data_IF_763165099662
#
_entry.id   IF_763165099662
#
_cell.length_a   1.000
_cell.length_b   1.000
_cell.length_c   1.000
_cell.angle_alpha   90.00
_cell.angle_beta   90.00
_cell.angle_gamma   90.00
#
_symmetry.space_group_name_H-M   'P 1'
#
loop_
_entity.id
_entity.type
_entity.pdbx_description
1 polymer ?
#
# COMPACT_ATOMS: atom_id res chain seq x y z
N UNK A 1 -12.64 -6.52 10.88
CA UNK A 1 -12.06 -5.14 10.40
C UNK A 1 -11.30 -4.62 9.50
N UNK A 2 -12.20 -4.10 8.95
CA UNK A 2 -11.24 -3.66 7.16
C UNK A 2 -9.96 -2.78 7.38
N UNK A 3 -8.58 -3.48 7.33
CA UNK A 3 -7.47 -2.45 7.30
C UNK A 3 -7.32 -1.88 5.77
N UNK A 4 -7.93 -0.49 5.73
CA UNK A 4 -7.17 -0.27 4.16
C UNK A 4 -5.90 0.65 4.03
N UNK A 5 -5.17 -0.16 3.89
CA UNK A 5 -3.66 0.28 3.58
C UNK A 5 -3.86 1.59 2.65
N UNK A 6 -4.21 2.50 2.85
CA UNK A 6 -4.21 3.89 1.52
C UNK A 6 -2.68 4.49 2.12
N UNK A 7 -1.65 4.39 1.11
CA UNK A 7 -0.89 5.34 1.35
C UNK A 7 -0.88 6.50 2.16
N UNK A 8 -0.56 6.69 2.97
CA UNK A 8 -0.88 8.23 3.71
C UNK A 8 -0.38 9.48 2.51
N UNK A 9 -1.47 10.20 2.80
CA UNK A 9 -1.24 11.95 1.62
C UNK A 9 -0.48 11.78 3.05
N UNK A 10 1.22 11.76 1.71
CA UNK A 10 2.30 12.14 1.90
C UNK A 10 2.71 13.85 1.76
N UNK A 11 2.21 14.23 2.81
CA UNK A 11 2.94 16.05 2.74
C UNK A 11 4.14 16.32 2.16
N UNK A 12 4.33 16.58 0.92
CA UNK A 12 5.38 16.69 0.31
C UNK A 12 6.13 18.21 1.21
N UNK A 13 7.39 18.05 2.02
CA UNK A 13 7.92 19.08 2.59
C UNK A 13 8.65 20.41 1.52
N UNK A 14 8.51 20.15 0.29
CA UNK A 14 9.03 20.84 -0.63
C UNK A 14 7.72 21.59 -0.83
N UNK A 15 6.25 21.05 -0.96
CA UNK A 15 5.24 21.79 -1.05
C UNK A 15 4.92 22.76 0.04
N UNK A 16 4.95 21.90 1.45
CA UNK A 16 4.11 22.73 2.53
C UNK A 16 5.41 23.80 2.83
N UNK A 17 6.89 23.54 2.69
CA UNK A 17 7.38 25.38 3.09
C UNK A 17 7.19 26.14 2.20
N UNK A 18 7.31 25.97 1.02
CA UNK A 18 7.20 27.04 -0.54
C UNK A 18 5.94 27.86 0.04
N UNK A 19 4.76 27.10 -0.04
CA UNK A 19 3.48 27.86 0.95
C UNK A 19 3.55 28.77 1.58
N UNK A 20 4.35 28.33 2.26
CA UNK A 20 4.50 29.63 3.40
C UNK A 20 6.01 30.86 3.17
N UNK A 21 5.48 32.16 3.10
CA UNK A 21 6.59 32.85 2.82
C UNK A 21 7.46 33.18 3.39
N UNK A 22 7.29 32.64 4.70
CA UNK A 22 8.74 32.82 5.61
C UNK A 22 9.54 31.55 5.69
N UNK A 23 9.26 30.44 5.08
CA UNK A 23 10.16 29.01 5.06
C UNK A 23 10.41 28.90 3.48
N UNK A 24 9.51 30.08 2.51
CA UNK A 24 10.81 29.41 1.34
C UNK A 24 11.46 29.55 0.97
N UNK A 25 12.12 28.64 -0.17
CA UNK A 25 13.69 28.89 -0.25
C UNK A 25 13.43 29.89 -1.46
N UNK A 26 14.38 31.16 -1.44
CA UNK A 26 14.05 32.56 -2.13
C UNK A 26 14.86 32.42 -3.94
N UNK A 27 15.34 31.16 -3.82
CA UNK A 27 15.33 31.07 -5.46
C UNK A 27 14.36 30.75 -6.33
N UNK A 28 13.53 29.99 -5.45
CA UNK A 28 12.13 29.53 -6.34
C UNK A 28 10.80 30.61 -6.77
N UNK A 29 10.30 30.78 -8.12
CA UNK A 29 9.28 31.82 -8.15
C UNK A 29 7.93 31.03 -8.61
N UNK A 30 7.05 32.10 -8.12
CA UNK A 30 5.86 31.43 -8.86
C UNK A 30 5.17 30.82 -7.74
N UNK A 31 5.20 30.66 -6.54
CA UNK A 31 5.33 30.10 -5.19
C UNK A 31 3.86 31.32 -4.60
N UNK A 32 4.01 32.51 -5.59
CA UNK A 32 2.75 33.60 -4.23
C UNK A 32 1.01 33.26 -4.67
N UNK A 33 0.53 33.07 -3.67
CA UNK A 33 -0.97 32.71 -3.58
C UNK A 33 -1.52 31.28 -4.74
N UNK A 34 -0.48 30.64 -4.66
CA UNK A 34 -0.58 29.21 -4.29
C UNK A 34 -1.31 28.49 -3.22
N UNK A 35 -1.99 27.46 -2.80
CA UNK A 35 -2.86 26.71 -2.29
C UNK A 35 -2.37 25.71 -1.74
N UNK A 36 -2.42 24.83 -0.94
CA UNK A 36 -2.44 23.54 -0.72
C UNK A 36 -3.30 22.43 -1.94
N UNK A 37 -4.24 22.92 -1.97
CA UNK A 37 -5.50 22.38 -3.11
C UNK A 37 -4.67 22.16 -4.44
N UNK A 38 -4.12 23.34 -4.62
CA UNK A 38 -3.43 23.61 -6.14
C UNK A 38 -2.10 22.66 -6.32
N UNK A 39 -2.12 21.57 -5.54
CA UNK A 39 -1.07 19.93 -5.79
C UNK A 39 -1.89 19.11 -5.46
N UNK A 40 -2.91 18.61 -4.78
CA UNK A 40 -3.79 17.75 -5.18
C UNK A 40 -4.42 17.04 -6.66
N UNK A 41 -3.69 16.38 -6.80
CA UNK A 41 -4.42 15.83 -8.22
C UNK A 41 -5.73 15.40 -8.09
N UNK A 42 -6.76 15.56 -8.88
CA UNK A 42 -8.48 15.43 -9.00
C UNK A 42 -8.13 14.24 -10.18
N UNK A 43 -9.52 13.69 -9.77
CA UNK A 43 -10.10 12.61 -11.14
C UNK A 43 -10.47 13.68 -11.75
N UNK A 44 -10.11 12.53 -13.41
CA UNK A 44 -10.67 13.84 -14.55
C UNK A 44 -12.03 14.10 -14.62
N UNK A 45 -12.82 12.82 -14.37
CA UNK A 45 -14.09 12.59 -14.55
C UNK A 45 -15.42 13.27 -13.45
N UNK A 46 -14.90 13.20 -12.26
CA UNK A 46 -15.78 13.68 -10.96
C UNK A 46 -15.34 15.05 -9.96
N UNK A 47 -13.95 15.49 -11.05
CA UNK A 47 -13.34 16.83 -10.42
C UNK A 47 -12.79 16.41 -8.51
N UNK A 48 -13.37 15.00 -7.93
CA UNK A 48 -13.07 14.95 -6.52
C UNK A 48 -11.34 14.67 -6.55
N UNK A 49 -10.75 14.60 -5.33
CA UNK A 49 -9.31 14.23 -4.83
C UNK A 49 -9.17 12.90 -5.38
N UNK A 50 -8.31 12.73 -6.10
CA UNK A 50 -7.66 10.74 -6.83
C UNK A 50 -6.59 10.67 -6.07
N UNK A 51 -6.04 9.48 -5.25
CA UNK A 51 -5.22 8.96 -5.02
C UNK A 51 -4.84 8.11 -6.10
N UNK A 52 -4.55 8.26 -7.38
CA UNK A 52 -4.20 7.29 -8.18
C UNK A 52 -3.00 7.70 -8.92
N UNK A 53 -2.08 6.89 -8.68
CA UNK A 53 -0.99 7.26 -9.28
C UNK A 53 -0.87 7.77 -10.93
N UNK A 54 -2.29 7.84 -11.65
CA UNK A 54 -2.13 8.05 -12.91
C UNK A 54 -2.76 9.18 -13.65
N UNK A 55 -3.79 9.77 -12.34
CA UNK A 55 -4.09 11.22 -11.79
C UNK A 55 -2.93 11.98 -11.79
N UNK A 56 -1.71 11.43 -11.12
CA UNK A 56 -0.51 11.83 -10.54
C UNK A 56 0.73 12.86 -11.36
N UNK A 57 1.29 13.72 -11.38
CA UNK A 57 2.06 14.14 -12.30
C UNK A 57 3.40 13.48 -11.96
N UNK A 58 3.98 13.47 -12.91
CA UNK A 58 5.29 12.78 -12.41
C UNK A 58 6.60 13.08 -13.55
N UNK A 59 7.70 13.24 -12.91
CA UNK A 59 9.30 13.62 -13.57
C UNK A 59 9.75 12.69 -13.22
N UNK A 60 10.49 12.17 -14.38
CA UNK A 60 12.16 11.39 -14.50
C UNK A 60 13.21 12.49 -13.83
N UNK A 61 13.96 12.29 -12.93
CA UNK A 61 15.08 12.34 -12.79
C UNK A 61 16.03 11.73 -13.15
N UNK A 62 17.19 11.82 -13.73
CA UNK A 62 18.58 11.66 -13.89
C UNK A 62 19.63 11.96 -13.20
N UNK A 63 19.91 11.03 -12.45
CA UNK A 63 21.23 11.61 -11.18
C UNK A 63 22.86 11.12 -12.25
N UNK A 64 23.56 11.69 -12.20
CA UNK A 64 25.20 11.73 -12.52
C UNK A 64 25.81 11.60 -11.78
N UNK A 65 26.89 10.72 -12.11
CA UNK A 65 28.07 9.94 -11.08
C UNK A 65 29.14 10.83 -10.76
N UNK A 66 28.98 12.12 -10.49
CA UNK A 66 29.98 13.08 -10.02
C UNK A 66 30.68 12.89 -8.20
N UNK A 67 31.46 13.79 -7.74
CA UNK A 67 31.70 13.33 -7.26
C UNK A 67 31.09 13.64 -5.57
N UNK A 68 30.12 14.54 -5.99
CA UNK A 68 28.58 14.20 -4.55
C UNK A 68 27.16 13.82 -5.46
N UNK A 69 27.33 14.05 -6.79
CA UNK A 69 26.36 13.61 -7.21
C UNK A 69 25.31 15.12 -7.47
N UNK A 70 24.78 14.81 -8.98
CA UNK A 70 23.87 16.06 -9.70
C UNK A 70 22.72 15.50 -9.92
N UNK A 71 21.61 16.23 -10.23
CA UNK A 71 20.55 16.04 -11.07
C UNK A 71 21.31 16.83 -12.87
N UNK A 72 21.44 15.26 -13.66
CA UNK A 72 21.72 15.99 -14.99
C UNK A 72 20.40 16.23 -15.69
N UNK A 73 19.32 15.27 -15.80
CA UNK A 73 18.55 15.59 -16.63
C UNK A 73 17.04 15.58 -16.07
N UNK A 74 15.95 16.30 -16.37
CA UNK A 74 14.33 15.89 -16.02
C UNK A 74 13.17 15.60 -17.14
N UNK A 75 12.78 14.70 -17.28
CA UNK A 75 11.80 14.10 -17.91
C UNK A 75 10.55 14.46 -17.41
N UNK A 76 9.27 14.99 -18.18
CA UNK A 76 8.29 14.34 -18.19
C UNK A 76 7.37 13.10 -18.03
N UNK A 77 6.57 12.36 -17.27
CA UNK A 77 6.28 11.14 -17.53
C UNK A 77 4.90 10.97 -17.58
N UNK A 78 4.26 11.76 -17.00
CA UNK A 78 3.13 12.08 -16.46
C UNK A 78 2.07 13.18 -15.73
N UNK A 79 1.56 13.87 -16.95
CA UNK A 79 1.10 14.96 -16.63
C UNK A 79 0.22 15.47 -15.62
N UNK A 80 -0.37 14.10 -15.21
CA UNK A 80 -1.80 13.95 -13.97
C UNK A 80 -2.65 15.24 -14.42
N UNK A 81 -3.59 15.30 -13.53
CA UNK A 81 -5.16 15.93 -13.94
C UNK A 81 -5.51 16.78 -12.38
N UNK A 82 -5.89 17.72 -12.29
CA UNK A 82 -6.60 18.67 -11.44
C UNK A 82 -5.49 19.18 -10.74
N UNK A 83 -4.67 19.33 -11.04
CA UNK A 83 -3.63 20.68 -10.32
C UNK A 83 -3.95 22.16 -10.65
N UNK A 84 -3.51 22.94 -10.44
CA UNK A 84 -3.46 24.49 -10.27
C UNK A 84 -4.59 24.98 -10.36
N UNK A 85 -6.19 24.46 -9.75
CA UNK A 85 -6.81 24.80 -9.53
C UNK A 85 -7.36 26.49 -9.05
N UNK A 86 -7.30 27.07 -8.31
CA UNK A 86 -6.65 28.40 -7.84
C UNK A 86 -6.42 29.63 -9.21
N UNK A 87 -5.29 28.89 -9.94
CA UNK A 87 -5.06 29.69 -10.99
C UNK A 87 -6.01 28.95 -12.41
N UNK A 88 -7.44 27.88 -12.44
CA UNK A 88 -7.55 27.61 -13.66
C UNK A 88 -6.96 26.50 -14.34
N UNK A 89 -6.27 25.88 -14.12
CA UNK A 89 -5.03 25.32 -14.25
C UNK A 89 -4.04 25.15 -14.72
N UNK A 90 -3.83 26.48 -15.27
CA UNK A 90 -3.09 27.39 -15.86
C UNK A 90 -1.71 27.76 -14.97
N UNK A 91 -0.59 27.36 -14.59
CA UNK A 91 0.59 27.86 -13.70
C UNK A 91 1.78 27.92 -14.12
N UNK A 92 2.57 28.82 -13.74
CA UNK A 92 4.40 27.65 -14.33
C UNK A 92 4.76 28.50 -12.54
N UNK A 93 5.92 27.34 -12.37
CA UNK A 93 6.26 27.17 -10.37
C UNK A 93 7.31 26.29 -10.57
N UNK A 94 8.58 27.26 -10.22
CA UNK A 94 10.15 26.53 -10.05
C UNK A 94 9.68 25.60 -8.63
N UNK A 95 10.21 24.61 -8.70
CA UNK A 95 10.21 23.38 -7.41
C UNK A 95 11.81 23.06 -7.17
N UNK A 96 11.81 22.24 -6.12
CA UNK A 96 12.50 22.18 -5.78
C UNK A 96 13.14 20.84 -5.65
N UNK A 97 13.90 19.99 -6.09
CA UNK A 97 14.19 18.46 -5.36
C UNK A 97 14.76 18.41 -4.27
N UNK A 98 14.19 17.94 -3.34
CA UNK A 98 15.36 17.04 -2.18
C UNK A 98 15.66 15.98 -2.06
N UNK A 99 16.32 15.42 -0.79
CA UNK A 99 17.26 14.44 -1.13
C UNK A 99 18.83 14.57 -1.39
N UNK A 100 19.09 15.75 -0.98
CA UNK A 100 20.72 15.98 -1.10
C UNK A 100 21.18 16.43 0.22
N UNK A 101 22.55 16.84 0.41
CA UNK A 101 23.36 16.46 1.51
C UNK A 101 24.21 17.50 1.47
N UNK A 102 24.16 18.37 0.30
CA UNK A 102 25.10 19.54 0.41
C UNK A 102 24.68 20.43 1.04
N UNK A 103 25.47 21.45 1.67
CA UNK A 103 25.11 22.94 2.24
C UNK A 103 26.65 23.50 1.83
N UNK A 104 25.89 24.81 0.85
CA UNK A 104 26.42 25.91 0.04
C UNK A 104 26.48 26.85 0.90
N UNK A 105 27.57 28.28 0.88
CA UNK A 105 26.94 29.16 1.02
C UNK A 105 26.42 30.39 0.07
N UNK A 106 25.51 29.82 -0.13
CA UNK A 106 24.91 30.56 -1.21
C UNK A 106 23.11 30.81 -0.77
N UNK A 107 23.18 32.04 -0.15
CA UNK A 107 22.01 32.59 0.31
C UNK A 107 20.61 32.56 -0.38
N UNK A 108 20.47 32.47 -1.36
CA UNK A 108 19.65 31.98 -2.26
C UNK A 108 19.03 30.56 -2.53
N UNK A 109 20.23 29.35 -2.62
CA UNK A 109 19.35 28.79 -2.46
C UNK A 109 21.09 27.83 -1.50
N UNK A 110 20.73 27.70 -0.36
CA UNK A 110 21.37 27.05 1.00
C UNK A 110 21.91 25.63 0.86
N UNK A 111 21.18 25.13 0.43
CA UNK A 111 20.74 23.37 0.54
C UNK A 111 21.48 23.40 -1.26
N UNK A 112 22.24 24.06 -1.69
CA UNK A 112 22.19 24.04 -3.29
C UNK A 112 21.18 22.45 -3.63
N UNK A 113 20.03 22.63 -3.65
CA UNK A 113 18.86 21.72 -4.37
C UNK A 113 19.09 21.99 -5.70
N UNK A 114 18.56 21.09 -6.43
CA UNK A 114 17.98 20.70 -8.12
C UNK A 114 16.64 21.62 -7.79
N UNK A 115 16.78 22.40 -8.97
CA UNK A 115 15.71 23.32 -9.13
C UNK A 115 15.01 23.17 -10.44
N UNK A 116 13.41 22.98 -10.46
CA UNK A 116 13.12 22.21 -11.85
C UNK A 116 11.77 22.72 -11.88
N UNK A 117 11.76 23.83 -13.28
CA UNK A 117 10.59 24.86 -13.70
C UNK A 117 9.32 23.81 -14.05
N UNK A 118 7.96 23.84 -13.47
CA UNK A 118 6.94 23.27 -13.78
C UNK A 118 6.19 24.18 -14.47
N UNK A 119 5.79 23.75 -15.49
CA UNK A 119 4.31 24.12 -16.06
C UNK A 119 3.37 23.81 -16.47
N UNK A 120 1.94 24.08 -16.15
CA UNK A 120 0.59 23.44 -15.69
C UNK A 120 -0.28 24.61 -16.99
N UNK A 121 -0.59 23.07 -17.52
CA UNK A 121 -1.77 23.91 -18.28
C UNK A 121 -3.25 23.17 -18.06
N UNK A 122 -4.05 23.45 -18.12
CA UNK A 122 -5.72 22.58 -18.03
C UNK A 122 -5.96 22.37 -16.88
N UNK A 123 -4.92 21.89 -16.18
CA UNK A 123 -5.17 21.15 -14.95
C UNK A 123 -4.15 20.01 -14.97
N UNK A 124 -3.03 19.86 -15.90
CA UNK A 124 -2.01 18.90 -16.16
C UNK A 124 -0.66 19.72 -16.20
N UNK A 125 0.09 18.67 -16.25
CA UNK A 125 1.67 19.22 -15.78
C UNK A 125 1.60 19.03 -17.42
N UNK A 126 2.79 20.00 -18.01
CA UNK A 126 3.08 19.94 -19.57
C UNK A 126 4.39 20.05 -19.80
N UNK A 127 4.95 20.86 -18.42
CA UNK A 127 6.33 20.60 -19.21
C UNK A 127 7.56 20.84 -17.87
N UNK A 128 8.39 20.21 -17.77
CA UNK A 128 9.13 20.08 -16.90
C UNK A 128 10.85 20.46 -17.56
N UNK A 129 11.37 21.41 -16.62
CA UNK A 129 12.95 21.96 -17.22
C UNK A 129 13.69 22.07 -15.55
N UNK A 130 15.38 21.54 -16.02
CA UNK A 130 16.21 21.75 -14.88
C UNK A 130 16.68 22.90 -15.18
N UNK A 131 16.54 23.83 -14.02
CA UNK A 131 17.24 25.30 -14.00
C UNK A 131 18.60 25.22 -13.08
N UNK A 132 18.68 24.37 -11.85
CA UNK A 132 19.57 24.50 -11.46
C UNK A 132 19.99 22.68 -11.33
N UNK A 133 21.36 22.28 -11.58
CA UNK A 133 21.15 20.82 -11.10
C UNK A 133 21.83 20.48 -10.00
N UNK A 134 21.61 20.93 -8.98
CA UNK A 134 22.27 20.87 -7.57
C UNK A 134 23.29 20.09 -7.11
N UNK A 135 23.91 19.71 -6.23
CA UNK A 135 24.51 18.82 -5.51
C UNK A 135 24.42 18.01 -4.24
N UNK A 136 24.94 16.58 -3.74
CA UNK A 136 25.06 16.19 -3.04
C UNK A 136 23.79 15.04 -2.72
N UNK A 137 23.60 14.42 -4.18
CA UNK A 137 22.43 13.51 -4.64
C UNK A 137 23.24 12.36 -4.80
N UNK A 138 24.14 11.96 -4.29
CA UNK A 138 25.29 10.61 -4.28
C UNK A 138 24.46 9.76 -3.37
N UNK A 139 23.97 9.81 -2.50
CA UNK A 139 23.61 8.59 -1.82
C UNK A 139 22.06 8.26 -2.34
N UNK A 140 21.39 8.93 -2.86
CA UNK A 140 20.29 8.87 -4.04
C UNK A 140 20.94 7.88 -5.45
N UNK A 141 21.33 8.51 -5.93
CA UNK A 141 22.18 7.43 -6.96
C UNK A 141 22.98 6.12 -6.67
N UNK A 142 23.35 5.94 -5.07
CA UNK A 142 23.90 4.48 -5.26
C UNK A 142 22.48 3.66 -4.63
N UNK A 143 21.86 4.29 -3.93
CA UNK A 143 20.56 3.30 -3.28
C UNK A 143 19.70 3.04 -4.63
N UNK A 144 19.77 4.00 -5.89
CA UNK A 144 18.88 3.35 -7.34
C UNK A 144 19.94 2.35 -7.70
N UNK A 145 21.38 2.65 -8.09
CA UNK A 145 22.05 1.19 -8.44
C UNK A 145 22.16 0.26 -7.74
N UNK A 146 22.23 0.16 -6.27
CA UNK A 146 22.10 -0.84 -5.56
C UNK A 146 20.76 -2.10 -5.54
N UNK A 147 19.59 -0.88 -5.61
CA UNK A 147 18.13 -1.23 -5.43
C UNK A 147 18.09 -1.89 -3.89
N UNK A 148 18.93 -1.28 -2.99
CA UNK A 148 18.62 -1.50 -1.79
C UNK A 148 19.01 -0.67 -0.53
N UNK A 149 17.87 0.00 0.20
CA UNK A 149 18.88 0.84 1.39
C UNK A 149 19.52 0.28 2.18
N UNK A 150 20.27 -0.71 2.46
CA UNK A 150 21.62 -1.36 3.50
C UNK A 150 22.68 -1.61 2.87
N UNK A 151 22.87 -1.11 1.65
CA UNK A 151 24.14 -0.98 1.19
C UNK A 151 24.89 0.56 0.43
N UNK A 152 24.15 1.85 0.26
CA UNK A 152 25.07 2.78 -0.23
C UNK A 152 25.91 3.32 0.55
N UNK A 153 27.25 2.57 0.46
CA UNK A 153 28.36 2.80 0.35
C UNK A 153 29.63 2.80 -0.54
N UNK A 154 29.22 2.08 -1.51
CA UNK A 154 29.93 2.12 -2.99
C UNK A 154 28.97 3.38 -3.91
N UNK A 155 30.53 4.42 -4.38
CA UNK A 155 29.65 5.19 -5.30
C UNK A 155 29.44 4.86 -6.33
N UNK A 156 27.91 5.24 -6.99
CA UNK A 156 27.38 4.72 -7.70
C UNK A 156 28.24 5.37 -9.27
N UNK A 157 28.17 4.29 -10.20
CA UNK A 157 29.37 4.46 -11.47
C UNK A 157 28.36 4.94 -12.77
N UNK A 158 27.09 4.71 -12.78
CA UNK A 158 26.61 4.49 -14.18
C UNK A 158 25.43 5.48 -14.08
N UNK A 159 24.61 6.31 -14.65
CA UNK A 159 23.30 7.17 -14.46
C UNK A 159 22.54 6.76 -14.37
N UNK A 160 21.94 6.98 -13.08
CA UNK A 160 20.70 6.33 -12.64
C UNK A 160 19.44 7.39 -12.70
N UNK A 161 17.98 6.54 -12.96
CA UNK A 161 16.50 7.19 -13.49
C UNK A 161 16.10 7.43 -11.90
N UNK A 162 15.28 7.76 -11.90
CA UNK A 162 14.14 7.63 -10.48
C UNK A 162 12.79 8.99 -11.00
N UNK A 163 11.49 8.03 -11.08
CA UNK A 163 10.58 8.61 -11.40
C UNK A 163 9.72 9.02 -9.84
N UNK A 164 9.57 10.64 -10.00
CA UNK A 164 9.13 11.48 -8.56
C UNK A 164 7.67 11.85 -8.98
N UNK A 165 6.91 11.65 -8.39
CA UNK A 165 5.31 12.04 -8.08
C UNK A 165 5.57 13.77 -7.42
N UNK A 166 5.29 14.38 -8.04
CA UNK A 166 5.15 16.00 -7.09
C UNK A 166 4.20 16.30 -5.91
N UNK A 167 3.24 15.09 -5.70
CA UNK A 167 2.83 15.49 -4.66
C UNK A 167 2.62 14.42 -3.29
N UNK A 168 3.66 14.05 -3.41
CA UNK A 168 3.76 12.44 -2.61
C UNK A 168 5.72 13.01 -2.18
N UNK A 169 5.42 12.68 -0.38
CA UNK A 169 6.56 13.22 -0.21
C UNK A 169 7.81 12.81 -0.65
N UNK A 170 9.34 13.03 -0.79
CA UNK A 170 10.40 12.83 -1.00
C UNK A 170 11.14 12.61 -0.38
N UNK A 171 10.74 12.11 0.67
CA UNK A 171 11.97 11.84 2.32
C UNK A 171 12.39 10.55 1.44
N UNK A 172 14.04 10.36 1.68
CA UNK A 172 14.93 9.85 1.67
C UNK A 172 14.36 8.14 1.82
N UNK A 173 13.53 7.52 2.51
CA UNK A 173 13.02 5.92 2.22
C UNK A 173 12.26 5.84 0.93
N UNK A 174 11.96 6.83 0.28
CA UNK A 174 10.32 6.61 -0.62
C UNK A 174 11.31 6.67 -1.89
N UNK A 175 12.66 6.73 -2.30
CA UNK A 175 13.51 6.68 -3.56
C UNK A 175 13.37 5.44 -3.88
N UNK A 176 13.91 4.65 -3.48
CA UNK A 176 13.79 2.71 -3.67
C UNK A 176 12.18 2.35 -3.72
N UNK A 177 11.15 3.08 -3.61
CA UNK A 177 10.06 1.94 -4.07
C UNK A 177 9.03 2.52 -5.36
N UNK A 178 9.54 1.96 -6.22
CA UNK A 178 8.43 2.53 -7.61
C UNK A 178 6.99 2.58 -7.18
N UNK A 179 7.00 4.32 -6.99
CA UNK A 179 5.10 4.30 -6.99
C UNK A 179 4.37 3.41 -7.62
N UNK A 180 3.41 3.15 -6.72
CA UNK A 180 2.64 1.87 -7.76
C UNK A 180 1.23 2.43 -6.68
N UNK A 181 0.32 2.07 -8.01
CA UNK A 181 -1.52 2.09 -7.07
C UNK A 181 -1.09 1.03 -5.94
N UNK A 182 -0.12 0.58 -5.65
CA UNK A 182 -0.73 -0.92 -4.63
C UNK A 182 -1.48 0.01 -3.89
N UNK A 183 -2.25 -0.83 -3.39
CA UNK A 183 -3.54 -0.91 -2.22
C UNK A 183 -3.70 -2.69 -1.87
N UNK A 184 -2.99 -2.36 -0.52
CA UNK A 184 -3.11 -3.50 0.13
C UNK A 184 -4.55 -3.53 1.25
N UNK A 185 -5.40 -4.36 0.65
CA UNK A 185 -7.03 -4.80 1.60
C UNK A 185 -6.95 -5.98 2.33
N UNK A 186 -6.38 -5.86 3.59
CA UNK A 186 -6.51 -6.99 4.52
C UNK A 186 -8.02 -6.95 5.27
N UNK A 187 -9.30 -8.21 5.05
CA UNK A 187 -10.24 -8.52 6.10
C UNK A 187 -9.75 -9.29 6.80
N UNK A 188 -9.80 -8.92 7.57
CA UNK A 188 -10.10 -9.89 9.10
C UNK A 188 -11.20 -10.14 9.78
N UNK A 189 -11.51 -11.29 9.54
CA UNK A 189 -13.39 -11.66 10.47
C UNK A 189 -13.36 -12.90 11.23
N UNK A 190 -14.21 -11.91 11.95
CA UNK A 190 -14.53 -12.76 13.24
C UNK A 190 -15.21 -14.20 12.59
N UNK A 191 -14.87 -14.99 13.36
CA UNK A 191 -15.19 -16.16 13.11
C UNK A 191 -15.91 -17.54 13.76
N UNK A 192 -16.78 -17.97 13.18
CA UNK A 192 -17.23 -19.26 13.85
C UNK A 192 -17.74 -20.49 13.41
N UNK A 193 -17.30 -21.23 14.19
CA UNK A 193 -17.43 -22.72 13.84
C UNK A 193 -19.01 -23.30 13.48
N UNK A 194 -19.24 -24.24 12.87
CA UNK A 194 -20.45 -24.94 12.39
C UNK A 194 -20.18 -26.34 12.31
N UNK A 195 -20.90 -27.42 13.15
CA UNK A 195 -20.93 -28.66 12.84
C UNK A 195 -21.72 -29.41 12.31
N UNK A 196 -21.95 -30.33 12.03
CA UNK A 196 -23.06 -31.34 11.97
C UNK A 196 -22.65 -32.78 11.57
N UNK A 197 -23.08 -33.82 11.83
CA UNK A 197 -22.96 -35.37 11.63
C UNK A 197 -23.47 -35.79 10.26
N UNK A 198 -21.86 -36.51 9.80
CA UNK A 198 -22.49 -36.95 8.21
C UNK A 198 -21.82 -38.62 8.80
N UNK A 199 -22.49 -39.17 7.76
CA UNK A 199 -21.91 -40.76 8.01
C UNK A 199 -21.46 -40.57 6.52
N UNK A 200 -20.10 -41.49 7.16
CA UNK A 200 -18.43 -41.74 6.10
C UNK A 200 -18.89 -43.11 5.31
N UNK A 201 -17.96 -43.48 3.94
CA UNK A 201 -18.13 -44.66 3.67
C UNK A 201 -17.97 -45.69 4.14
N UNK A 202 -17.48 -46.18 5.12
CA UNK A 202 -17.84 -46.78 6.20
C UNK A 202 -18.53 -46.85 7.38
N UNK A 203 -19.95 -45.88 6.81
CA UNK A 203 -21.28 -45.97 7.68
C UNK A 203 -20.90 -45.59 9.21
N UNK A 204 -19.58 -45.29 9.26
CA UNK A 204 -18.73 -44.57 10.80
C UNK A 204 -19.86 -43.03 10.72
N UNK A 205 -20.03 -42.33 11.82
CA UNK A 205 -20.50 -41.38 11.98
C UNK A 205 -19.27 -39.93 12.36
N UNK A 206 -19.02 -39.34 11.57
CA UNK A 206 -17.66 -37.73 11.24
C UNK A 206 -18.51 -36.95 11.53
N UNK A 207 -17.90 -36.38 12.20
CA UNK A 207 -18.24 -34.81 12.41
C UNK A 207 -17.59 -33.81 11.29
N UNK A 208 -18.32 -33.27 10.77
CA UNK A 208 -18.12 -32.42 9.81
C UNK A 208 -18.15 -30.81 10.07
N UNK A 209 -17.08 -30.00 10.29
CA UNK A 209 -16.75 -29.07 10.85
C UNK A 209 -16.60 -27.53 9.47
N UNK A 210 -17.28 -26.80 9.70
CA UNK A 210 -17.25 -25.79 8.62
C UNK A 210 -17.01 -24.60 9.39
N UNK A 211 -15.91 -23.58 8.78
CA UNK A 211 -15.70 -22.20 9.30
C UNK A 211 -16.20 -21.02 8.87
N UNK A 212 -17.08 -20.46 9.28
CA UNK A 212 -17.85 -19.49 8.14
C UNK A 212 -17.91 -17.55 9.37
N UNK A 213 -18.10 -16.94 8.73
CA UNK A 213 -17.85 -15.67 9.06
C UNK A 213 -18.97 -15.40 10.59
N UNK A 214 -18.95 -15.05 11.67
CA UNK A 214 -19.79 -14.84 12.62
C UNK A 214 -21.12 -14.62 12.64
N UNK A 215 -21.22 -13.24 12.29
CA UNK A 215 -22.71 -12.75 12.29
C UNK A 215 -23.40 -12.60 10.89
N UNK A 216 -24.51 -12.11 11.22
CA UNK A 216 -25.22 -11.25 9.13
C UNK A 216 -23.92 -10.28 8.86
N UNK A 217 -23.49 -9.51 9.53
CA UNK A 217 -22.65 -8.37 8.78
C UNK A 217 -21.36 -9.10 8.23
N UNK A 218 -20.48 -10.08 9.17
CA UNK A 218 -19.68 -10.56 8.34
C UNK A 218 -19.97 -11.30 7.06
N UNK A 219 -20.26 -12.06 7.15
CA UNK A 219 -21.31 -12.93 5.98
C UNK A 219 -21.65 -11.73 4.98
N UNK A 220 -22.27 -10.63 5.25
CA UNK A 220 -22.72 -9.90 4.04
C UNK A 220 -21.13 -9.24 3.31
N UNK A 221 -20.32 -8.49 4.70
CA UNK A 221 -19.03 -8.28 4.30
C UNK A 221 -18.34 -9.05 3.19
N UNK A 222 -17.97 -10.48 3.57
CA UNK A 222 -17.48 -11.46 2.46
C UNK A 222 -18.16 -11.76 1.91
N UNK A 223 -19.68 -11.66 1.57
CA UNK A 223 -20.13 -12.17 -0.03
C UNK A 223 -20.18 -10.97 -0.98
N UNK A 224 -19.69 -9.12 -0.46
CA UNK A 224 -20.01 -8.33 -1.32
C UNK A 224 -18.18 -8.07 -1.71
N UNK A 225 -17.49 -8.96 -0.99
CA UNK A 225 -15.84 -8.56 -1.69
C UNK A 225 -15.70 -9.96 -2.16
N UNK A 226 -16.28 -10.80 -2.39
CA UNK A 226 -16.30 -12.20 -3.42
C UNK A 226 -16.06 -11.76 -4.11
N UNK A 227 -15.94 -10.32 -4.95
CA UNK A 227 -16.34 -9.89 -6.54
C UNK A 227 -14.98 -9.03 -7.05
N UNK A 228 -14.23 -10.13 -8.12
CA UNK A 228 -13.09 -9.74 -8.64
C UNK A 228 -12.76 -8.23 -9.26
N UNK A 229 -13.67 -7.46 -9.77
CA UNK A 229 -14.05 -6.07 -9.94
C UNK A 229 -13.46 -4.88 -8.34
N UNK A 230 -13.43 -5.86 -7.06
CA UNK A 230 -13.22 -4.39 -5.89
C UNK A 230 -11.66 -5.11 -5.74
N UNK A 231 -11.12 -6.10 -6.31
CA UNK A 231 -9.20 -6.04 -5.53
C UNK A 231 -8.83 -5.00 -6.75
N UNK A 232 -7.82 -4.80 -5.51
CA UNK A 232 -6.39 -3.92 -6.39
C UNK A 232 -5.30 -5.55 -6.47
N UNK A 233 -4.61 -4.84 -7.53
CA UNK A 233 -3.17 -5.99 -7.15
C UNK A 233 -2.54 -6.40 -6.28
N UNK A 234 -2.87 -6.80 -5.43
CA UNK A 234 -1.63 -7.33 -4.12
C UNK A 234 -1.06 -8.08 -5.19
N UNK A 235 0.51 -8.56 -4.88
CA UNK A 235 1.19 -9.63 -5.46
C UNK A 235 1.72 -10.85 -4.23
N UNK A 236 0.91 -11.75 -4.90
CA UNK A 236 1.08 -13.21 -4.21
C UNK A 236 1.85 -13.75 -4.39
N UNK A 237 3.06 -13.39 -5.19
CA UNK A 237 4.02 -13.69 -5.98
C UNK A 237 4.04 -14.79 -6.94
N UNK A 238 2.70 -15.92 -7.01
CA UNK A 238 2.55 -16.23 -8.62
C UNK A 238 0.84 -16.66 -7.97
N UNK A 239 0.14 -15.72 -9.65
CA UNK A 239 -1.05 -16.32 -9.60
C UNK A 239 -2.23 -15.25 -9.51
N UNK A 240 -3.53 -14.74 -9.98
CA UNK A 240 -4.56 -14.02 -9.35
C UNK A 240 -4.89 -13.90 -8.15
N UNK A 241 -4.64 -13.28 -7.16
CA UNK A 241 -5.39 -13.14 -5.76
C UNK A 241 -6.77 -13.66 -6.27
N UNK A 242 -7.20 -14.40 -4.72
CA UNK A 242 -8.83 -15.09 -4.53
C UNK A 242 -9.04 -14.80 -3.20
N UNK A 243 -10.32 -14.19 -2.85
CA UNK A 243 -11.10 -14.04 -1.62
C UNK A 243 -12.14 -15.35 -1.33
N UNK A 244 -12.15 -15.96 -0.23
CA UNK A 244 -12.45 -17.15 0.00
C UNK A 244 -13.76 -16.69 1.73
N UNK A 245 -15.04 -17.30 1.09
CA UNK A 245 -15.94 -17.29 1.90
C UNK A 245 -16.62 -18.47 2.92
N UNK A 246 -14.97 -19.22 2.91
CA UNK A 246 -14.85 -19.89 4.45
C UNK A 246 -13.31 -19.96 4.44
N UNK A 247 -12.58 -20.13 5.48
CA UNK A 247 -11.39 -20.94 5.93
C UNK A 247 -10.83 -21.59 5.21
N UNK A 248 -9.87 -21.67 4.23
CA UNK A 248 -9.25 -22.78 3.34
C UNK A 248 -8.57 -23.95 4.30
N UNK A 249 -7.94 -23.21 5.71
CA UNK A 249 -6.59 -24.25 6.02
C UNK A 249 -6.56 -23.66 7.21
N UNK A 250 -6.28 -24.67 8.28
CA UNK A 250 -5.88 -24.51 9.58
C UNK A 250 -6.75 -25.30 10.69
N UNK A 251 -6.19 -25.51 11.39
CA UNK A 251 -5.84 -26.55 12.65
C UNK A 251 -7.18 -26.50 13.55
N UNK A 252 -8.20 -27.60 13.42
CA UNK A 252 -9.09 -27.89 14.25
C UNK A 252 -8.94 -28.79 15.51
N UNK A 253 -9.65 -28.48 17.09
CA UNK A 253 -9.50 -29.33 17.87
C UNK A 253 -10.84 -29.16 18.63
N UNK A 254 -10.89 -30.64 18.92
CA UNK A 254 -12.60 -30.77 19.64
C UNK A 254 -12.57 -31.41 21.34
N UNK A 255 -13.18 -30.41 21.68
CA UNK A 255 -13.33 -30.97 23.44
C UNK A 255 -14.61 -30.93 23.62
N UNK A 256 -15.00 -31.97 24.63
CA UNK A 256 -16.08 -31.96 25.58
C UNK A 256 -15.61 -31.01 26.76
N UNK A 257 -16.81 -30.91 27.67
CA UNK A 257 -17.43 -29.66 28.80
C UNK A 257 -16.27 -29.77 29.85
N UNK A 258 -15.80 -30.98 30.06
CA UNK A 258 -14.24 -31.07 30.83
C UNK A 258 -13.26 -30.87 30.52
N UNK A 259 -12.85 -30.28 29.41
CA UNK A 259 -11.99 -30.25 28.14
C UNK A 259 -11.03 -31.15 27.81
N UNK A 260 -11.68 -32.29 27.93
CA UNK A 260 -10.60 -33.38 27.45
C UNK A 260 -10.81 -33.20 25.60
N UNK A 261 -9.88 -33.89 25.15
CA UNK A 261 -9.72 -33.71 23.67
C UNK A 261 -10.25 -34.77 23.26
N UNK A 262 -11.21 -34.96 22.19
CA UNK A 262 -12.12 -35.81 21.29
C UNK A 262 -11.32 -36.06 20.04
N UNK A 263 -11.19 -35.48 19.77
CA UNK A 263 -10.86 -35.20 18.02
C UNK A 263 -9.96 -34.03 17.56
N UNK A 264 -8.96 -33.72 16.30
CA UNK A 264 -8.56 -33.27 15.62
C UNK A 264 -8.30 -33.33 14.45
N UNK A 265 -8.65 -32.58 13.13
CA UNK A 265 -8.26 -32.36 12.47
C UNK A 265 -7.84 -30.90 11.37
N UNK A 266 -7.23 -31.54 10.36
CA UNK A 266 -7.52 -30.10 9.50
C UNK A 266 -8.35 -29.53 8.54
N UNK A 267 -8.63 -28.35 8.29
CA UNK A 267 -9.54 -27.68 7.39
C UNK A 267 -8.76 -28.12 5.92
N UNK A 268 -9.85 -28.90 5.02
CA UNK A 268 -9.39 -28.26 3.73
C UNK A 268 -10.40 -27.59 2.78
N UNK A 269 -10.36 -26.77 2.34
CA UNK A 269 -11.55 -25.92 1.37
C UNK A 269 -11.99 -25.90 2.11
N UNK A 270 -12.08 -25.36 3.40
CA UNK A 270 -13.00 -25.05 4.57
C UNK A 270 -14.20 -25.78 4.79
N UNK A 271 -13.74 -27.15 5.05
CA UNK A 271 -14.13 -28.01 6.09
C UNK A 271 -13.16 -29.17 6.00
N UNK A 272 -13.00 -29.52 7.66
CA UNK A 272 -12.95 -30.69 8.01
C UNK A 272 -13.72 -31.81 8.63
N UNK A 273 -13.35 -32.98 8.06
CA UNK A 273 -14.10 -34.28 9.01
C UNK A 273 -13.42 -34.76 9.93
N UNK A 274 -13.83 -35.28 11.18
CA UNK A 274 -12.92 -35.52 12.23
C UNK A 274 -14.20 -36.68 12.76
N UNK A 275 -13.47 -37.88 12.83
CA UNK A 275 -13.45 -39.01 13.24
C UNK A 275 -13.81 -38.47 14.99
N UNK A 276 -14.61 -38.96 15.60
CA UNK A 276 -14.55 -38.94 17.07
C UNK A 276 -14.07 -40.04 17.48
N UNK A 277 -12.88 -39.96 18.51
CA UNK A 277 -11.83 -41.72 18.65
C UNK A 277 -12.76 -41.88 20.09
N UNK A 278 -13.51 -40.93 20.90
CA UNK A 278 -14.72 -41.52 21.97
C UNK A 278 -15.98 -40.72 21.84
N UNK A 279 -17.00 -41.35 21.91
CA UNK A 279 -18.09 -40.42 21.68
C UNK A 279 -17.99 -40.03 23.03
N UNK A 280 -18.55 -38.71 23.04
CA UNK A 280 -18.69 -38.05 24.14
C UNK A 280 -20.17 -38.28 24.84
N UNK A 281 -20.42 -38.46 25.62
CA UNK A 281 -21.83 -38.34 26.48
C UNK A 281 -22.50 -37.54 26.08
N UNK A 282 -23.97 -37.54 25.85
CA UNK A 282 -25.28 -36.28 25.36
C UNK A 282 -24.06 -35.17 25.85
N UNK A 283 -23.68 -33.78 25.36
CA UNK A 283 -23.52 -32.73 26.13
C UNK A 283 -22.67 -31.62 24.96
N UNK A 284 -22.77 -30.67 24.89
CA UNK A 284 -21.96 -29.89 24.17
C UNK A 284 -20.35 -29.83 23.71
N UNK A 285 -20.53 -29.36 22.70
CA UNK A 285 -18.86 -29.84 22.17
C UNK A 285 -18.43 -28.32 21.85
N UNK A 286 -16.71 -27.99 22.60
CA UNK A 286 -16.22 -27.12 21.89
C UNK A 286 -15.47 -27.56 20.94
N UNK A 287 -15.26 -26.59 19.85
CA UNK A 287 -14.54 -26.13 18.54
C UNK A 287 -13.81 -25.50 18.34
N UNK A 288 -12.56 -25.73 18.68
CA UNK A 288 -11.27 -24.41 18.74
C UNK A 288 -10.89 -24.86 17.01
N UNK A 289 -10.89 -23.84 16.84
CA UNK A 289 -9.96 -23.47 15.29
C UNK A 289 -8.52 -22.25 15.72
N UNK A 290 -7.76 -22.88 14.93
CA UNK A 290 -6.72 -22.32 15.21
C UNK A 290 -6.27 -20.77 14.49
N UNK A 291 -7.31 -20.82 13.80
CA UNK A 291 -7.09 -19.51 12.52
C UNK A 291 -6.56 -19.83 11.25
N UNK A 292 -6.57 -19.41 10.47
CA UNK A 292 -6.17 -19.26 8.83
C UNK A 292 -5.22 -18.23 8.52
N UNK A 293 -3.64 -18.67 8.50
CA UNK A 293 -2.75 -17.52 8.12
C UNK A 293 -2.43 -17.79 6.63
N UNK A 294 -2.74 -18.55 6.12
CA UNK A 294 -2.35 -18.94 4.58
C UNK A 294 -3.68 -18.96 3.52
N UNK A 295 -4.72 -18.65 3.59
CA UNK A 295 -5.66 -19.37 2.84
C UNK A 295 -6.36 -17.78 1.85
N UNK A 296 -5.90 -16.90 2.07
CA UNK A 296 -5.51 -15.47 1.57
C UNK A 296 -4.97 -14.61 2.01
N UNK A 297 -4.41 -13.66 1.28
CA UNK A 297 -3.94 -12.58 1.09
C UNK A 297 -4.31 -11.50 1.68
N UNK A 298 -5.91 -11.48 1.04
CA UNK A 298 -6.79 -10.32 1.11
C UNK A 298 -8.02 -10.84 2.41
N UNK A 299 -7.67 -12.30 2.59
CA UNK A 299 -8.83 -12.70 3.90
C UNK A 299 -8.47 -13.30 5.02
N UNK A 300 -7.98 -13.21 6.51
CA UNK A 300 -7.36 -13.90 7.28
C UNK A 300 -8.78 -14.26 8.40
N UNK A 301 -8.85 -15.75 8.48
CA UNK A 301 -9.86 -16.08 9.48
C UNK A 301 -9.20 -16.63 10.80
N UNK A 302 -9.39 -15.61 12.15
CA UNK A 302 -9.20 -15.62 12.99
C UNK A 302 -9.31 -16.75 13.76
N UNK A 303 -8.76 -17.06 14.67
CA UNK A 303 -8.77 -18.00 15.67
C UNK A 303 -10.53 -18.13 16.55
N UNK A 304 -10.86 -18.99 16.95
CA UNK A 304 -11.79 -18.86 17.43
C UNK A 304 -12.58 -20.20 17.90
N UNK A 305 -13.18 -20.10 19.30
CA UNK A 305 -14.07 -21.35 19.97
C UNK A 305 -14.99 -21.05 19.93
N UNK A 306 -16.22 -21.88 19.02
CA UNK A 306 -17.71 -22.19 19.59
C UNK A 306 -17.90 -23.43 20.01
N UNK A 307 -19.36 -23.69 20.58
CA UNK A 307 -19.70 -24.39 21.48
C UNK A 307 -21.07 -24.68 21.18
N UNK A 308 -20.85 -26.14 20.48
CA UNK A 308 -22.12 -26.33 19.45
C UNK A 308 -22.76 -27.67 20.77
N UNK A 309 -23.74 -28.07 20.45
CA UNK A 309 -25.03 -29.24 20.68
C UNK A 309 -25.04 -29.76 19.73
N UNK A 310 -24.58 -31.39 19.59
CA UNK A 310 -25.15 -32.48 18.53
C UNK A 310 -26.54 -32.89 18.36
#
# INVERSE_FOLDING_TARGET
MLYRYEQPLVDDPAIRENLNPDTRLPALQGWETLIADDWRPRDPITGEWSPSLSNTAQIRLGFLPTDNGEVGSVILENGGSGYMGSRGGNHTVDFEIRGNDAITGNPLNPEDVAIVRLGFANGSLTSAELLNNGSGYQYLGQVMESGSSFGATVPFTEQQDAVVPLNLSLMESWYEQPASNYRDSYLITDTKARASLRRGQSNELQLEVKIVGRDRQSRRQLSRMARPDQWSTGYSGEGPERAYRTAQTGSIRIKDQQGRLLGRGQLESGVAQIGLQNLSADGELEILFGGDSSSSYLVNYRASSSWISL
#
